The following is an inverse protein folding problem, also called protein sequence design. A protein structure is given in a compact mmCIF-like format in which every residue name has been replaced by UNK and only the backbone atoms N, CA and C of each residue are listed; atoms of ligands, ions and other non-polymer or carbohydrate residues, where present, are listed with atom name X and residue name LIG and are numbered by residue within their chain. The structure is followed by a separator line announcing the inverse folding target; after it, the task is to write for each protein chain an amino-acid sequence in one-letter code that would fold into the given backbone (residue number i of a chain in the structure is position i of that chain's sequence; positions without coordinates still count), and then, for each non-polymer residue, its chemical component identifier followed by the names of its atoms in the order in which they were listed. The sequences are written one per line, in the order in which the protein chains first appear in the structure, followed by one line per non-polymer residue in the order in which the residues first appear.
data_IF_458404936738
#
_entry.id   IF_458404936738
#
_cell.length_a   1.000
_cell.length_b   1.000
_cell.length_c   1.000
_cell.angle_alpha   90.00
_cell.angle_beta   90.00
_cell.angle_gamma   90.00
#
_symmetry.space_group_name_H-M   'P 1'
#
loop_
_entity.id
_entity.type
_entity.pdbx_description
1 polymer ?
#
# COMPACT_ATOMS: atom_id res chain seq x y z
N UNK A 1 -9.88 10.88 0.68
CA UNK A 1 -8.70 11.19 -0.50
C UNK A 1 -8.47 9.92 -1.71
N UNK A 2 -8.97 8.36 -1.61
CA UNK A 2 -9.32 7.86 -2.85
C UNK A 2 -10.68 8.14 -3.95
N UNK A 3 -11.32 8.58 -3.24
CA UNK A 3 -13.17 8.87 -3.97
C UNK A 3 -12.76 10.61 -4.28
N UNK A 4 -12.18 11.40 -3.77
CA UNK A 4 -11.60 12.80 -4.67
C UNK A 4 -10.88 12.62 -5.59
N UNK A 5 -10.26 11.73 -5.59
CA UNK A 5 -8.86 11.64 -6.50
C UNK A 5 -9.72 10.79 -8.10
N UNK A 6 -10.23 9.83 -7.84
CA UNK A 6 -11.63 9.00 -8.65
C UNK A 6 -12.18 10.29 -9.30
N UNK A 7 -12.86 11.13 -8.35
CA UNK A 7 -14.00 11.95 -8.86
C UNK A 7 -12.84 12.97 -9.92
N UNK A 8 -12.26 13.38 -9.39
CA UNK A 8 -11.65 14.58 -10.39
C UNK A 8 -10.57 14.13 -11.77
N UNK A 9 -10.11 12.55 -12.05
CA UNK A 9 -10.09 11.71 -12.57
C UNK A 9 -11.08 11.64 -13.78
N UNK A 10 -12.02 11.55 -13.24
CA UNK A 10 -13.69 11.10 -14.37
C UNK A 10 -13.46 12.18 -14.81
N UNK A 11 -13.88 13.26 -13.92
CA UNK A 11 -14.31 14.99 -14.39
C UNK A 11 -13.44 15.22 -15.45
N UNK A 12 -12.51 15.14 -15.61
CA UNK A 12 -10.78 15.56 -16.39
C UNK A 12 -10.79 14.31 -17.26
N UNK A 13 -11.99 13.68 -17.84
CA UNK A 13 -11.82 12.62 -18.73
C UNK A 13 -10.79 11.59 -18.89
N UNK A 14 -10.13 11.23 -17.64
CA UNK A 14 -8.48 10.71 -17.64
C UNK A 14 -9.32 8.97 -17.90
N UNK A 15 -8.53 8.51 -17.90
CA UNK A 15 -8.88 6.70 -17.83
C UNK A 15 -8.09 6.20 -16.42
N UNK A 16 -8.92 5.59 -15.96
CA UNK A 16 -8.48 5.26 -14.57
C UNK A 16 -8.44 3.15 -14.72
N UNK A 17 -7.41 3.10 -14.42
CA UNK A 17 -7.14 1.71 -14.20
C UNK A 17 -6.80 1.76 -12.67
N UNK A 18 -7.06 0.12 -12.05
CA UNK A 18 -6.97 -0.75 -11.07
C UNK A 18 -5.85 -1.54 -10.99
N UNK A 19 -5.16 -1.41 -10.32
CA UNK A 19 -3.95 -2.58 -10.02
C UNK A 19 -5.27 -4.02 -9.76
N UNK A 20 -5.61 -3.51 -9.05
CA UNK A 20 -6.31 -5.01 -8.56
C UNK A 20 -8.20 -4.68 -8.32
N UNK A 21 -9.17 -5.63 -8.27
CA UNK A 21 -10.02 -5.62 -8.36
C UNK A 21 -10.62 -6.17 -6.69
N UNK A 22 -11.51 -5.18 -6.75
CA UNK A 22 -12.15 -5.84 -4.96
C UNK A 22 -12.14 -7.16 -4.85
N UNK A 23 -12.52 -8.00 -5.62
CA UNK A 23 -12.81 -9.53 -5.07
C UNK A 23 -10.99 -10.16 -4.78
N UNK A 24 -10.44 -9.58 -5.80
CA UNK A 24 -8.66 -9.85 -5.45
C UNK A 24 -8.59 -9.21 -4.14
N UNK A 25 -8.77 -7.84 -3.59
CA UNK A 25 -8.49 -7.28 -2.51
C UNK A 25 -9.04 -8.52 -0.93
N UNK A 26 -10.04 -8.71 -1.26
CA UNK A 26 -10.75 -9.34 -0.49
C UNK A 26 -10.33 -10.71 -0.65
N UNK A 27 -9.59 -11.34 -1.31
CA UNK A 27 -9.28 -12.98 -1.16
C UNK A 27 -7.84 -12.95 -0.98
N UNK A 28 -7.10 -11.85 -0.49
CA UNK A 28 -5.92 -11.48 -0.13
C UNK A 28 -6.01 -11.99 1.21
N UNK A 29 -7.12 -11.43 1.89
CA UNK A 29 -7.23 -11.80 3.36
C UNK A 29 -8.22 -12.90 3.95
N UNK A 30 -9.24 -13.36 3.14
CA UNK A 30 -10.19 -14.57 3.05
C UNK A 30 -9.26 -15.83 2.20
N UNK A 31 -8.42 -15.57 1.48
CA UNK A 31 -7.48 -16.79 0.89
C UNK A 31 -6.20 -17.37 2.27
N UNK A 32 -6.19 -16.54 3.07
CA UNK A 32 -5.00 -16.69 4.34
C UNK A 32 -5.88 -18.24 5.10
N UNK A 33 -4.45 -18.66 5.20
CA UNK A 33 -5.00 -19.92 6.76
C UNK A 33 -6.17 -19.64 7.78
N UNK A 34 -6.90 -20.27 8.12
CA UNK A 34 -7.86 -19.68 9.07
C UNK A 34 -7.37 -19.06 10.59
N UNK A 35 -6.24 -19.77 10.79
CA UNK A 35 -5.63 -19.52 12.33
C UNK A 35 -4.82 -18.45 11.83
N UNK A 36 -4.41 -17.81 10.87
CA UNK A 36 -3.86 -16.64 10.55
C UNK A 36 -4.77 -15.55 10.70
N UNK A 37 -6.14 -15.73 9.89
CA UNK A 37 -7.10 -14.55 9.64
C UNK A 37 -7.58 -14.32 11.31
N UNK A 38 -7.60 -15.67 12.18
CA UNK A 38 -8.12 -15.09 13.49
C UNK A 38 -6.96 -14.65 14.57
N UNK A 39 -5.88 -15.24 14.22
CA UNK A 39 -4.77 -14.26 14.92
C UNK A 39 -4.57 -12.36 14.76
N UNK A 40 -4.74 -12.38 13.24
CA UNK A 40 -4.79 -11.40 12.93
C UNK A 40 -6.24 -10.42 13.15
N UNK A 41 -7.09 -11.10 12.92
CA UNK A 41 -8.26 -10.15 13.68
C UNK A 41 -8.16 -9.89 15.37
N UNK A 42 -7.55 -10.85 16.09
CA UNK A 42 -7.60 -10.74 17.50
C UNK A 42 -6.45 -9.72 17.75
N UNK A 43 -5.39 -9.38 17.16
CA UNK A 43 -4.42 -8.55 17.28
C UNK A 43 -5.02 -6.82 17.28
N UNK A 44 -5.81 -6.88 16.03
CA UNK A 44 -6.10 -5.37 15.75
C UNK A 44 -7.36 -4.97 16.74
N UNK A 45 -8.52 -6.31 17.24
CA UNK A 45 -8.91 -6.14 18.40
C UNK A 45 -8.33 -5.69 19.84
N UNK A 46 -7.27 -6.38 20.20
CA UNK A 46 -6.33 -5.73 21.20
C UNK A 46 -5.68 -4.23 20.97
N UNK A 47 -5.22 -3.94 20.16
CA UNK A 47 -5.13 -2.34 19.48
C UNK A 47 -5.50 -1.45 19.30
N UNK A 48 -7.30 -1.85 19.29
CA UNK A 48 -8.16 -0.82 19.31
C UNK A 48 -8.45 0.25 19.90
N UNK A 49 -8.13 0.63 21.43
CA UNK A 49 -7.99 1.78 22.19
C UNK A 49 -7.20 2.23 21.54
N UNK A 50 -5.87 2.06 20.86
CA UNK A 50 -4.78 2.82 20.14
C UNK A 50 -4.86 3.13 18.88
N UNK A 51 -5.78 2.91 18.13
CA UNK A 51 -6.07 2.71 16.38
C UNK A 51 -6.35 4.04 15.96
N UNK A 52 -7.21 4.66 16.72
CA UNK A 52 -7.60 6.08 16.20
C UNK A 52 -6.21 7.12 16.58
N UNK A 53 -5.34 7.12 17.70
CA UNK A 53 -3.95 7.48 17.74
C UNK A 53 -2.95 7.17 16.72
N UNK A 54 -2.92 5.54 16.26
CA UNK A 54 -2.15 5.59 15.13
C UNK A 54 -2.29 5.96 13.76
N UNK A 55 -3.66 5.75 13.73
CA UNK A 55 -3.88 6.63 12.34
C UNK A 55 -3.80 8.14 12.45
N UNK A 56 -4.11 8.82 13.39
CA UNK A 56 -3.56 9.94 13.39
C UNK A 56 -2.42 10.38 13.41
N UNK A 57 -1.58 9.26 14.08
CA UNK A 57 -0.03 9.52 13.30
C UNK A 57 0.45 9.01 12.13
N UNK A 58 -0.25 8.22 11.26
CA UNK A 58 -0.03 7.48 10.36
C UNK A 58 -0.71 9.13 9.23
N UNK A 59 -1.45 9.75 9.50
CA UNK A 59 -1.79 10.74 8.50
C UNK A 59 -0.87 11.87 8.45
N UNK A 60 -0.54 12.52 9.79
CA UNK A 60 0.62 13.47 10.15
C UNK A 60 1.41 13.34 9.66
N UNK A 61 2.35 11.72 9.59
CA UNK A 61 3.33 11.59 8.79
C UNK A 61 3.19 11.48 7.70
N UNK A 62 2.35 10.67 6.72
CA UNK A 62 2.10 11.00 5.38
C UNK A 62 1.46 12.59 4.88
N UNK A 63 0.89 13.39 5.72
CA UNK A 63 0.99 14.99 5.50
C UNK A 63 2.24 15.58 5.11
N UNK A 64 3.35 14.66 6.10
CA UNK A 64 4.85 15.85 6.29
C UNK A 64 5.80 14.90 5.36
N UNK A 65 5.35 14.05 4.72
CA UNK A 65 6.47 12.85 3.74
C UNK A 65 7.24 12.25 4.95
N UNK A 66 7.24 11.79 6.21
CA UNK A 66 7.75 11.30 6.92
C UNK A 66 8.15 9.60 6.34
N UNK A 67 8.48 9.23 5.15
CA UNK A 67 8.81 7.95 5.52
C UNK A 67 8.87 6.83 6.47
N UNK A 68 9.92 7.70 7.55
CA UNK A 68 10.34 6.03 8.42
C UNK A 68 9.22 6.52 9.66
N UNK A 69 8.26 7.66 9.48
CA UNK A 69 7.10 7.46 10.68
C UNK A 69 5.86 6.69 10.17
N UNK A 70 5.94 6.21 8.64
CA UNK A 70 5.24 5.89 7.68
C UNK A 70 5.29 4.30 7.96
N UNK A 71 6.46 3.81 7.45
CA UNK A 71 6.87 2.46 8.36
C UNK A 71 6.63 2.02 9.92
N UNK A 72 7.13 2.78 10.80
CA UNK A 72 6.93 2.56 11.86
C UNK A 72 4.95 2.73 12.42
N UNK A 73 4.50 3.71 12.19
CA UNK A 73 2.65 3.33 12.54
C UNK A 73 1.76 2.23 11.38
N UNK A 74 2.26 2.07 10.20
CA UNK A 74 1.54 1.32 8.65
C UNK A 74 2.47 0.27 8.57
N UNK A 75 3.44 -0.23 9.13
CA UNK A 75 4.57 -1.70 8.74
C UNK A 75 4.64 -2.44 9.50
N UNK A 76 5.46 -1.40 10.47
CA UNK A 76 6.32 -2.82 11.34
C UNK A 76 5.60 -3.57 12.67
N UNK A 77 4.32 -2.92 12.86
CA UNK A 77 3.36 -3.62 13.63
C UNK A 77 3.18 -4.95 13.13
N UNK A 78 2.23 -4.76 11.99
CA UNK A 78 1.78 -6.01 10.98
C UNK A 78 3.14 -6.89 10.46
N UNK A 79 4.09 -6.55 10.30
CA UNK A 79 5.15 -7.13 10.01
C UNK A 79 5.75 -7.51 11.39
N UNK A 80 6.24 -7.28 12.30
CA UNK A 80 6.33 -8.03 13.98
C UNK A 80 5.27 -9.00 14.08
N UNK A 81 4.18 -8.95 13.99
CA UNK A 81 3.18 -9.35 14.51
C UNK A 81 2.80 -10.51 13.67
N UNK A 82 2.88 -10.75 12.16
CA UNK A 82 2.92 -11.71 11.23
C UNK A 82 3.43 -11.72 9.82
N UNK A 83 4.08 -12.61 9.83
CA UNK A 83 5.28 -12.14 8.65
C UNK A 83 4.64 -12.87 7.29
N UNK A 84 3.32 -13.91 7.48
CA UNK A 84 2.60 -14.24 6.22
C UNK A 84 1.06 -12.85 6.05
N UNK A 85 1.26 -12.33 6.96
CA UNK A 85 -0.01 -10.99 7.12
C UNK A 85 0.72 -9.90 6.41
N UNK A 86 2.23 -9.50 6.79
CA UNK A 86 3.05 -8.69 5.77
C UNK A 86 2.90 -9.03 4.40
N UNK A 87 3.65 -10.27 4.12
CA UNK A 87 3.76 -10.65 3.22
C UNK A 87 2.07 -10.38 2.05
N UNK A 88 1.25 -10.93 2.25
CA UNK A 88 -0.19 -10.95 1.58
C UNK A 88 -0.45 -9.63 1.10
N UNK A 89 -0.09 -8.26 2.34
CA UNK A 89 -1.29 -7.05 2.46
C UNK A 89 -0.18 -6.00 1.79
N UNK A 90 1.09 -6.39 1.99
CA UNK A 90 2.05 -5.59 1.28
C UNK A 90 2.93 -6.18 0.14
N UNK A 91 4.02 -7.43 0.50
CA UNK A 91 4.92 -7.42 -0.52
C UNK A 91 4.35 -8.31 -1.50
N UNK A 92 3.70 -9.05 -1.80
CA UNK A 92 3.09 -9.46 -2.54
C UNK A 92 2.11 -8.95 -3.63
N UNK A 93 1.47 -7.99 -3.40
CA UNK A 93 0.67 -6.87 -4.01
C UNK A 93 1.51 -5.90 -4.60
N UNK A 94 2.65 -5.27 -3.99
CA UNK A 94 3.83 -4.16 -4.06
C UNK A 94 4.52 -5.34 -5.50
N UNK A 95 4.70 -6.30 -5.57
CA UNK A 95 5.48 -7.31 -5.80
C UNK A 95 5.05 -7.12 -7.65
N UNK A 96 3.56 -7.33 -7.76
CA UNK A 96 2.70 -7.74 -8.65
C UNK A 96 2.36 -6.14 -9.05
N UNK A 97 2.35 -5.33 -8.61
CA UNK A 97 1.89 -3.84 -9.13
C UNK A 97 3.25 -3.30 -9.57
N UNK A 98 4.94 -3.83 -9.04
CA UNK A 98 5.81 -3.25 -9.77
C UNK A 98 6.05 -4.02 -10.94
N UNK A 99 5.43 -5.26 -11.14
CA UNK A 99 5.28 -5.68 -12.63
C UNK A 99 4.18 -4.83 -13.84
N UNK A 100 2.95 -4.20 -13.18
CA UNK A 100 2.30 -4.06 -13.81
C UNK A 100 2.35 -2.58 -14.30
N UNK A 101 3.14 -1.59 -13.50
CA UNK A 101 4.03 -0.54 -13.47
C UNK A 101 4.69 -0.59 -14.38
N UNK A 102 5.18 -1.12 -14.29
CA UNK A 102 7.01 -1.22 -15.07
C UNK A 102 6.58 -1.77 -17.18
N UNK A 103 5.70 -2.75 -17.33
CA UNK A 103 5.07 -3.18 -18.32
C UNK A 103 4.17 -1.50 -18.96
N UNK A 104 3.82 -0.87 -18.00
CA UNK A 104 3.62 0.77 -18.51
C UNK A 104 4.07 1.64 -18.48
N UNK A 105 5.60 1.72 -18.03
CA UNK A 105 6.25 2.06 -18.06
C UNK A 105 7.04 1.80 -19.93
N UNK A 106 6.96 0.62 -20.46
CA UNK A 106 7.77 0.65 -21.63
C UNK A 106 6.20 1.37 -22.91
N UNK A 107 5.44 1.76 -22.21
CA UNK A 107 4.80 2.38 -23.32
C UNK A 107 5.17 4.08 -23.42
N UNK A 108 3.94 5.06 -23.25
CA UNK A 108 3.73 6.43 -23.76
C UNK A 108 3.32 7.22 -22.47
N UNK A 109 3.68 8.29 -22.27
CA UNK A 109 2.95 9.38 -21.65
C UNK A 109 3.49 9.26 -20.18
N UNK A 110 1.98 10.43 -19.76
CA UNK A 110 2.18 9.99 -17.90
C UNK A 110 1.24 9.38 -17.26
N UNK A 111 1.47 9.00 -16.37
CA UNK A 111 0.87 8.14 -15.23
C UNK A 111 0.42 8.47 -13.97
N UNK A 112 -0.70 8.94 -13.34
CA UNK A 112 -0.56 8.97 -11.90
C UNK A 112 -0.81 7.85 -11.38
N UNK A 113 -0.15 7.78 -10.67
CA UNK A 113 -0.44 6.54 -9.60
C UNK A 113 -0.60 7.17 -8.29
N UNK A 114 -1.90 6.30 -7.25
CA UNK A 114 -2.24 6.68 -6.06
C UNK A 114 -2.36 5.24 -5.56
N UNK A 115 -1.73 5.04 -4.29
CA UNK A 115 -1.69 3.52 -3.44
C UNK A 115 -1.87 3.97 -1.72
N UNK A 116 -2.78 3.36 -1.15
CA UNK A 116 -1.99 3.46 0.16
C UNK A 116 -0.57 3.99 1.18
N UNK A 117 -0.23 4.50 1.94
CA UNK A 117 0.76 5.32 2.45
C UNK A 117 1.61 3.85 2.87
N UNK A 118 1.16 2.68 3.41
CA UNK A 118 1.84 1.93 3.64
C UNK A 118 2.81 0.95 2.69
N UNK A 119 2.19 1.16 1.43
CA UNK A 119 2.59 0.71 0.10
C UNK A 119 3.92 1.62 -0.31
N UNK A 120 3.79 2.59 0.23
CA UNK A 120 5.07 3.60 0.23
C UNK A 120 6.33 3.55 1.44
N UNK A 121 6.37 2.59 2.18
CA UNK A 121 7.49 2.49 3.05
C UNK A 121 7.76 1.11 3.28
N UNK A 122 8.89 1.38 3.38
CA UNK A 122 10.23 0.00 4.23
C UNK A 122 10.63 -0.64 3.19
N UNK A 123 10.95 -1.73 3.78
CA UNK A 123 12.30 -2.31 2.19
C UNK A 123 11.01 -3.14 0.89
N UNK A 124 10.28 -3.54 1.21
CA UNK A 124 9.35 -4.26 0.20
C UNK A 124 8.28 -2.63 -0.36
N UNK A 125 8.64 -1.59 -0.08
CA UNK A 125 7.71 -0.77 -0.91
C UNK A 125 7.92 -0.65 -2.27
N UNK A 126 6.71 -0.02 -2.90
CA UNK A 126 7.02 -0.22 -4.59
C UNK A 126 7.71 -0.10 -5.57
N UNK A 127 8.64 1.34 -4.91
CA UNK A 127 9.36 2.50 -5.21
C UNK A 127 10.60 1.55 -5.16
N UNK A 128 10.61 0.76 -3.68
CA UNK A 128 11.84 0.09 -3.62
C UNK A 128 12.22 -0.98 -4.48
N UNK A 129 11.02 -1.85 -5.30
CA UNK A 129 10.95 -3.01 -5.67
C UNK A 129 11.56 -1.83 -7.35
N UNK A 130 10.82 -1.18 -7.89
CA UNK A 130 10.75 -0.35 -8.63
C UNK A 130 12.25 -0.56 -8.92
N UNK A 131 12.61 0.33 -8.12
CA UNK A 131 14.26 0.59 -8.25
C UNK A 131 15.25 -0.92 -8.21
N UNK A 132 14.72 -1.48 -7.75
CA UNK A 132 15.67 -2.93 -7.63
C UNK A 132 15.69 -3.57 -9.00
N UNK A 133 14.48 -2.93 -9.78
CA UNK A 133 14.26 -3.57 -11.49
C UNK A 133 14.66 -2.48 -12.41
N UNK A 134 15.54 -1.57 -11.64
CA UNK A 134 16.39 -0.81 -12.64
C UNK A 134 15.22 0.87 -13.41
N UNK A 135 14.20 0.83 -12.93
CA UNK A 135 13.19 1.91 -12.81
C UNK A 135 13.94 2.98 -11.84
N UNK A 136 14.01 4.53 -12.81
CA UNK A 136 14.35 5.56 -12.03
C UNK A 136 13.62 6.14 -11.08
N UNK A 137 13.17 6.94 -10.13
CA UNK A 137 12.52 6.96 -9.23
C UNK A 137 13.72 8.57 -8.62
N UNK A 138 12.69 9.79 -8.99
CA UNK A 138 12.98 11.22 -7.91
C UNK A 138 11.47 11.68 -6.85
N UNK A 139 12.17 11.83 -5.97
CA UNK A 139 11.28 12.03 -4.83
C UNK A 139 11.31 13.96 -5.26
N UNK A 140 9.94 14.40 -5.20
CA UNK A 140 9.89 15.83 -5.55
C UNK A 140 9.46 16.44 -4.67
N UNK A 141 10.28 16.05 -3.46
CA UNK A 141 9.56 16.70 -2.19
C UNK A 141 10.41 17.01 -1.34
#
# INVERSE_FOLDING_TARGET
MELTLKAQAEAAGKPIHGFETLDEQVRVLAGLPEDQQLAFLRGTLASWDNATTELDQLVDAWARGDVAAIERYGVDGMRDESEVIYRALLVDRNSNWAGQIQEQLEGSGTIFIAVGAAHLAGDHSVQRILRSRGVRAERLQ
#
